data_IF_763966159431
#
_entry.id   IF_763966159431
#
_cell.length_a   1.000
_cell.length_b   1.000
_cell.length_c   1.000
_cell.angle_alpha   90.00
_cell.angle_beta   90.00
_cell.angle_gamma   90.00
#
_symmetry.space_group_name_H-M   'P 1'
#
loop_
_entity.id
_entity.type
_entity.pdbx_description
1 polymer ?
#
# COMPACT_ATOMS: atom_id res chain seq x y z
N UNK A 1 23.76 -9.51 10.96
CA UNK A 1 22.76 -10.21 10.48
C UNK A 1 22.80 -8.67 9.62
N UNK A 2 23.07 -8.74 8.55
CA UNK A 2 22.81 -7.69 7.06
C UNK A 2 21.43 -7.51 7.14
N UNK A 3 20.64 -6.37 7.33
CA UNK A 3 19.17 -6.48 6.98
C UNK A 3 19.40 -5.43 5.92
N UNK A 4 20.88 -4.93 5.00
CA UNK A 4 21.40 -4.06 4.36
C UNK A 4 20.64 -4.16 2.94
N UNK A 5 19.75 -5.50 2.47
CA UNK A 5 19.16 -5.50 1.19
C UNK A 5 18.23 -4.99 0.58
N UNK A 6 17.56 -3.66 1.18
CA UNK A 6 16.74 -2.24 0.65
C UNK A 6 17.41 -1.36 1.01
N UNK A 7 18.52 -1.13 0.76
CA UNK A 7 19.86 0.22 0.52
C UNK A 7 19.07 1.02 -0.49
N UNK A 8 18.56 2.45 0.49
CA UNK A 8 18.63 3.41 -0.65
C UNK A 8 18.37 4.04 -1.99
N UNK A 9 18.80 2.35 -2.71
CA UNK A 9 18.52 2.71 -4.66
C UNK A 9 17.13 2.87 -5.14
N UNK A 10 16.33 2.11 -4.11
CA UNK A 10 15.37 1.70 -5.15
C UNK A 10 13.78 1.77 -4.33
N UNK A 11 13.25 3.31 -3.78
CA UNK A 11 12.24 3.95 -3.73
C UNK A 11 11.10 3.62 -4.44
N UNK A 12 11.67 3.68 -6.03
CA UNK A 12 10.71 4.02 -7.37
C UNK A 12 10.58 2.48 -7.40
N UNK A 13 11.76 1.25 -7.72
CA UNK A 13 11.42 -0.31 -7.53
C UNK A 13 10.42 -0.52 -6.24
N UNK A 14 10.48 -0.14 -5.20
CA UNK A 14 9.48 -0.59 -4.23
C UNK A 14 8.17 0.22 -4.36
N UNK A 15 7.94 1.09 -5.01
CA UNK A 15 6.97 1.74 -5.64
C UNK A 15 6.18 0.86 -6.76
N UNK A 16 7.04 0.98 -7.94
CA UNK A 16 6.48 -0.13 -8.51
C UNK A 16 6.17 -1.55 -8.02
N UNK A 17 6.94 -1.87 -7.28
CA UNK A 17 6.69 -3.48 -6.89
C UNK A 17 5.22 -3.48 -6.25
N UNK A 18 4.90 -2.48 -5.42
CA UNK A 18 3.96 -2.18 -4.13
C UNK A 18 2.30 -2.33 -5.22
N UNK A 19 2.71 -1.37 -6.28
CA UNK A 19 1.48 -0.72 -7.48
C UNK A 19 1.03 -2.01 -8.19
N UNK A 20 2.25 -2.92 -8.48
CA UNK A 20 2.05 -3.80 -9.39
C UNK A 20 1.44 -5.45 -8.62
N UNK A 21 1.89 -5.60 -7.42
CA UNK A 21 1.01 -5.82 -6.35
C UNK A 21 -0.30 -5.83 -6.35
N UNK A 22 -0.73 -4.34 -5.97
CA UNK A 22 -2.02 -4.06 -5.65
C UNK A 22 -2.91 -4.28 -7.08
N UNK A 23 -2.48 -4.06 -8.26
CA UNK A 23 -3.07 -4.17 -8.99
C UNK A 23 -3.33 -5.48 -9.80
N UNK A 24 -2.48 -6.84 -9.54
CA UNK A 24 -2.59 -7.91 -9.94
C UNK A 24 -3.49 -8.08 -8.58
N UNK A 25 -3.90 -8.21 -7.61
CA UNK A 25 -4.67 -8.78 -6.72
C UNK A 25 -6.13 -7.89 -7.12
N UNK A 26 -6.47 -6.82 -7.41
CA UNK A 26 -7.48 -6.19 -7.95
C UNK A 26 -8.08 -7.49 -8.83
N UNK A 27 -7.15 -7.06 -10.15
CA UNK A 27 -7.23 -8.43 -11.30
C UNK A 27 -7.79 -9.67 -11.23
N UNK A 28 -6.60 -10.54 -10.09
CA UNK A 28 -7.27 -11.49 -9.66
C UNK A 28 -8.62 -11.55 -9.03
N UNK A 29 -8.88 -10.86 -7.92
CA UNK A 29 -9.93 -10.77 -7.24
C UNK A 29 -11.49 -10.29 -8.21
N UNK A 30 -11.02 -9.32 -9.17
CA UNK A 30 -12.25 -9.60 -9.95
C UNK A 30 -12.03 -10.63 -11.15
N UNK A 31 -11.46 -11.42 -11.49
CA UNK A 31 -11.76 -12.67 -12.29
C UNK A 31 -12.41 -13.67 -11.32
N UNK A 32 -11.45 -13.67 -10.08
CA UNK A 32 -12.99 -14.55 -9.17
C UNK A 32 -13.67 -14.38 -8.78
N UNK A 33 -14.18 -13.30 -8.21
CA UNK A 33 -15.43 -12.64 -8.24
C UNK A 33 -16.63 -13.12 -9.51
N UNK A 34 -16.44 -12.26 -10.32
CA UNK A 34 -16.60 -12.82 -11.73
C UNK A 34 -16.97 -14.24 -11.88
N UNK A 35 -16.41 -15.57 -11.74
CA UNK A 35 -16.56 -16.70 -11.86
C UNK A 35 -17.48 -17.34 -10.79
N UNK A 36 -17.18 -16.77 -9.81
CA UNK A 36 -17.96 -17.75 -8.38
C UNK A 36 -19.57 -16.83 -8.19
N UNK A 37 -19.45 -15.69 -8.15
CA UNK A 37 -20.52 -14.81 -7.83
C UNK A 37 -21.69 -14.66 -9.51
N UNK A 38 -21.04 -14.89 -10.53
CA UNK A 38 -21.21 -14.58 -12.00
C UNK A 38 -21.72 -13.49 -11.91
N UNK A 39 -20.84 -12.29 -11.10
CA UNK A 39 -21.47 -11.22 -11.28
C UNK A 39 -20.80 -10.29 -12.75
N UNK A 40 -20.96 -8.79 -12.91
CA UNK A 40 -20.60 -8.43 -13.93
C UNK A 40 -19.03 -8.29 -13.98
N UNK A 41 -18.19 -7.76 -14.82
CA UNK A 41 -16.95 -7.46 -14.99
C UNK A 41 -16.45 -5.83 -14.19
N UNK A 42 -17.87 -5.14 -13.98
CA UNK A 42 -17.55 -3.66 -13.66
C UNK A 42 -18.11 -4.13 -12.02
N UNK A 43 -18.82 -4.82 -11.86
CA UNK A 43 -18.95 -5.37 -10.33
C UNK A 43 -18.25 -6.18 -9.83
N UNK A 44 -17.87 -7.06 -10.31
CA UNK A 44 -16.57 -7.57 -9.63
C UNK A 44 -15.60 -6.52 -9.68
N UNK A 45 -14.60 -6.23 -10.42
CA UNK A 45 -13.99 -4.88 -10.43
C UNK A 45 -14.27 -3.89 -9.18
N UNK A 46 -15.14 -3.65 -9.14
CA UNK A 46 -15.45 -2.38 -7.86
C UNK A 46 -15.54 -3.01 -6.47
N UNK A 47 -16.30 -4.02 -6.21
CA UNK A 47 -16.14 -5.04 -5.31
C UNK A 47 -14.44 -5.35 -4.51
N UNK A 48 -14.16 -6.16 -6.00
CA UNK A 48 -12.47 -5.83 -5.49
C UNK A 48 -11.42 -4.88 -5.20
N UNK A 49 -11.81 -3.66 -5.51
CA UNK A 49 -11.74 -2.44 -5.36
C UNK A 49 -11.66 -1.82 -3.59
N UNK A 50 -12.61 -2.04 -3.63
CA UNK A 50 -13.20 -1.63 -1.98
C UNK A 50 -13.02 -2.64 -1.40
N UNK A 51 -12.88 -4.24 -1.56
CA UNK A 51 -12.33 -4.86 -0.72
C UNK A 51 -11.03 -4.20 0.06
N UNK A 52 -9.61 -4.53 -1.16
CA UNK A 52 -8.60 -4.13 -0.83
C UNK A 52 -8.49 -2.82 -0.39
N UNK A 53 -9.23 -2.19 -0.40
CA UNK A 53 -8.73 -0.64 -0.05
C UNK A 53 -9.78 -0.52 1.28
N UNK A 54 -10.44 -1.53 1.87
CA UNK A 54 -11.23 -1.03 3.10
C UNK A 54 -12.45 -0.60 3.42
N UNK A 55 -12.79 -0.18 1.96
CA UNK A 55 -14.18 0.72 1.77
C UNK A 55 -15.29 -0.05 2.30
N UNK A 56 -15.12 -1.28 1.75
CA UNK A 56 -16.56 -2.17 2.23
C UNK A 56 -17.72 -1.96 2.21
N UNK A 57 -17.78 -1.00 1.09
CA UNK A 57 -19.65 -0.35 1.14
C UNK A 57 -20.51 -1.92 1.00
N UNK A 58 -20.78 -2.70 1.31
CA UNK A 58 -21.56 -3.69 1.39
C UNK A 58 -22.87 -3.71 0.51
N UNK A 59 -22.90 -3.05 -0.58
CA UNK A 59 -23.93 -3.11 -1.48
C UNK A 59 -23.44 -4.37 -2.66
N UNK A 60 -22.48 -4.84 -2.65
CA UNK A 60 -22.12 -6.63 -3.27
C UNK A 60 -21.38 -7.40 -2.49
N UNK A 61 -22.02 -8.21 -1.65
CA UNK A 61 -21.88 -9.38 -0.54
C UNK A 61 -21.21 -10.49 -1.13
N UNK A 62 -20.54 -11.65 -0.83
CA UNK A 62 -20.12 -12.56 -1.35
C UNK A 62 -21.60 -13.48 -1.06
N UNK A 63 -22.28 -14.16 -1.56
CA UNK A 63 -23.39 -14.85 -2.15
C UNK A 63 -23.07 -16.61 -0.90
N UNK A 64 -22.04 -17.09 -1.73
CA UNK A 64 -21.67 -18.86 -1.37
C UNK A 64 -20.95 -18.78 -0.46
N UNK A 65 -20.67 -19.51 0.55
CA UNK A 65 -19.27 -20.39 1.18
C UNK A 65 -18.00 -20.18 1.09
N UNK A 66 -18.17 -20.46 -0.63
CA UNK A 66 -17.03 -20.63 -1.16
C UNK A 66 -16.21 -19.25 -1.25
N UNK A 67 -17.12 -17.96 -2.21
CA UNK A 67 -16.42 -16.55 -1.84
C UNK A 67 -16.06 -16.01 -0.84
N UNK A 68 -17.35 -16.40 0.40
CA UNK A 68 -16.99 -16.05 1.53
C UNK A 68 -15.59 -16.00 2.03
N UNK A 69 -15.38 -17.80 1.98
CA UNK A 69 -13.78 -17.81 2.41
C UNK A 69 -12.97 -17.01 1.38
N UNK A 70 -12.93 -17.13 0.63
CA UNK A 70 -12.21 -16.56 -0.91
C UNK A 70 -11.88 -15.08 -0.42
N UNK A 71 -13.09 -14.12 0.31
CA UNK A 71 -12.79 -12.80 0.23
C UNK A 71 -12.35 -12.46 1.62
N UNK A 72 -12.20 -13.65 2.83
CA UNK A 72 -11.82 -13.22 3.90
C UNK A 72 -10.13 -13.43 3.90
N UNK A 73 -9.62 -14.43 2.84
CA UNK A 73 -8.25 -14.92 2.78
C UNK A 73 -7.47 -13.37 1.93
N UNK A 74 -8.67 -12.87 0.95
CA UNK A 74 -8.24 -11.65 -0.33
C UNK A 74 -8.40 -10.23 0.51
N UNK A 75 -9.31 -10.26 1.52
CA UNK A 75 -9.28 -8.98 2.38
C UNK A 75 -7.95 -9.04 3.22
N UNK A 76 -7.80 -9.77 4.09
CA UNK A 76 -6.37 -10.40 4.92
C UNK A 76 -5.21 -9.32 4.00
N UNK A 77 -5.06 -9.72 2.99
CA UNK A 77 -3.80 -10.58 2.37
C UNK A 77 -3.88 -8.60 1.47
N UNK A 78 -5.01 -8.22 1.15
CA UNK A 78 -5.26 -6.88 0.75
C UNK A 78 -4.44 -5.33 1.59
N UNK A 79 -5.24 -5.80 2.61
CA UNK A 79 -4.86 -4.88 4.07
C UNK A 79 -3.21 -4.61 4.01
N UNK A 80 -2.84 -6.14 4.11
CA UNK A 80 -1.41 -6.04 4.29
C UNK A 80 -0.85 -5.64 3.42
N UNK A 81 -0.65 -6.01 2.21
CA UNK A 81 -0.31 -4.89 0.86
C UNK A 81 -0.47 -3.36 0.99
N UNK A 82 -2.06 -3.02 1.37
CA UNK A 82 -2.39 -1.29 1.49
C UNK A 82 -1.14 -0.79 2.26
N UNK A 83 -0.69 -1.43 3.90
CA UNK A 83 -0.68 -0.98 5.20
C UNK A 83 0.96 -0.87 4.87
N UNK A 84 1.60 -2.08 4.17
CA UNK A 84 3.01 -1.91 3.69
C UNK A 84 3.35 -0.94 2.29
N UNK A 85 2.90 -0.54 1.88
CA UNK A 85 2.59 0.43 0.84
C UNK A 85 2.62 1.75 1.60
N UNK A 86 1.37 1.90 2.52
CA UNK A 86 1.75 3.17 2.84
C UNK A 86 2.54 3.52 3.76
N UNK A 87 3.16 2.44 4.76
CA UNK A 87 4.13 2.15 5.82
C UNK A 87 5.43 2.75 5.17
N UNK A 88 5.73 2.04 3.65
CA UNK A 88 6.91 2.56 2.91
C UNK A 88 7.19 4.16 2.82
N UNK A 89 5.73 4.75 1.77
CA UNK A 89 5.65 6.30 1.58
C UNK A 89 5.44 6.61 2.83
N UNK A 90 4.90 6.50 4.26
CA UNK A 90 5.37 7.56 5.39
C UNK A 90 6.56 7.70 6.22
N UNK A 91 7.68 6.22 6.00
CA UNK A 91 8.66 6.22 6.55
C UNK A 91 9.75 6.81 5.73
N UNK A 92 9.38 7.39 4.57
CA UNK A 92 10.60 8.38 3.74
C UNK A 92 9.64 9.76 3.61
N UNK A 93 8.61 10.01 3.91
CA UNK A 93 8.10 11.21 4.72
C UNK A 93 9.37 11.79 5.71
N UNK A 94 9.00 11.37 6.40
CA UNK A 94 9.42 11.78 8.29
C UNK A 94 10.96 11.83 7.60
N UNK A 95 11.38 10.61 7.06
CA UNK A 95 13.45 10.84 6.85
C UNK A 95 12.97 12.39 5.92
N UNK A 96 12.63 12.17 5.00
CA UNK A 96 12.74 13.99 4.35
C UNK A 96 12.66 15.17 5.32
N UNK A 97 11.30 15.19 6.23
CA UNK A 97 11.39 16.09 6.72
C UNK A 97 12.73 16.25 8.08
N UNK A 98 12.98 15.05 8.68
CA UNK A 98 14.46 15.16 9.57
C UNK A 98 15.13 15.80 9.27
N UNK A 99 15.48 15.45 7.93
CA UNK A 99 16.96 16.09 7.34
C UNK A 99 16.93 17.07 6.73
N UNK A 100 16.23 17.81 6.59
CA UNK A 100 15.28 19.30 6.25
C UNK A 100 15.70 20.10 7.41
N UNK A 101 15.18 19.40 8.74
CA UNK A 101 15.31 19.96 10.44
C UNK A 101 16.81 20.08 10.69
N UNK A 102 17.67 18.62 10.31
CA UNK A 102 18.67 19.23 10.66
C UNK A 102 19.42 19.77 9.96
N UNK A 103 19.48 19.97 8.44
CA UNK A 103 20.31 20.86 7.79
C UNK A 103 19.93 22.62 8.22
N UNK A 104 18.70 22.95 8.60
CA UNK A 104 17.84 24.36 8.88
C UNK A 104 18.88 24.52 10.52
N UNK A 105 18.97 23.32 11.48
CA UNK A 105 19.70 23.53 12.82
C UNK A 105 21.28 23.60 12.43
N UNK A 106 21.51 22.57 11.79
CA UNK A 106 23.57 22.83 11.61
C UNK A 106 23.80 24.91 10.72
N UNK A 107 23.01 24.79 9.99
CA UNK A 107 22.79 26.47 9.61
C UNK A 107 22.81 27.06 10.17
N UNK A 108 21.83 27.43 11.46
CA UNK A 108 22.00 28.31 12.69
C UNK A 108 23.48 28.47 13.42
N UNK A 109 23.39 26.78 13.39
CA UNK A 109 24.92 27.06 14.85
C UNK A 109 25.98 27.42 13.98
N UNK A 110 25.87 26.78 12.59
CA UNK A 110 27.25 27.71 11.90
C UNK A 110 27.10 29.09 11.68
N UNK A 111 26.12 29.90 11.88
CA UNK A 111 26.16 31.31 11.75
C UNK A 111 25.92 31.79 13.16
N UNK A 112 25.60 31.61 13.92
CA UNK A 112 26.03 31.41 15.55
C UNK A 112 27.35 32.05 16.14
N UNK A 113 27.79 30.75 15.29
CA UNK A 113 29.45 30.84 15.68
C UNK A 113 30.16 31.72 14.87
N UNK A 114 29.65 32.19 13.44
CA UNK A 114 30.51 33.43 12.49
C UNK A 114 30.18 34.78 13.53
N UNK A 115 29.19 34.85 14.65
CA UNK A 115 29.00 36.06 15.40
C UNK A 115 29.62 36.28 16.57
N UNK A 116 30.53 35.15 16.79
CA UNK A 116 31.25 35.27 18.44
C UNK A 116 33.39 35.38 17.73
#
# INVERSE_FOLDING_TARGET
MRFNILGWTNLRLQMIVAFSALTGLIVLGTIVYHQMEHWSWVSSFYSSVSTVTTVGYGDLTPTTDASRLFTAFYALIGVGIALTSLGVIGANYLRRSQEILLNVRSSLEASSQKKL
#
